data_IF_120686656419
#
_entry.id   IF_120686656419
#
_cell.length_a   1.000
_cell.length_b   1.000
_cell.length_c   1.000
_cell.angle_alpha   90.00
_cell.angle_beta   90.00
_cell.angle_gamma   90.00
#
_symmetry.space_group_name_H-M   'P 1'
#
loop_
_entity.id
_entity.type
_entity.pdbx_description
1 polymer ?
#
# COMPACT_ATOMS: atom_id res chain seq x y z
N UNK A 1 3.78 1.77 18.38
CA UNK A 1 3.13 0.05 17.03
C UNK A 1 4.39 -0.13 16.53
N UNK A 2 4.26 -1.10 15.85
CA UNK A 2 5.65 -1.75 15.20
C UNK A 2 5.40 -0.55 13.82
N UNK A 3 6.77 -0.49 13.18
CA UNK A 3 6.80 0.01 11.90
C UNK A 3 6.86 -0.69 10.53
N UNK A 4 7.34 -1.69 11.16
CA UNK A 4 7.52 -3.25 10.19
C UNK A 4 7.17 -3.65 11.08
N UNK A 5 6.09 -4.75 10.17
CA UNK A 5 5.50 -6.53 10.34
C UNK A 5 6.11 -7.27 9.28
N UNK A 6 6.39 -8.28 9.90
CA UNK A 6 6.74 -9.99 9.34
C UNK A 6 5.44 -10.69 8.94
N UNK A 7 5.28 -11.15 8.40
CA UNK A 7 3.59 -12.10 8.02
C UNK A 7 4.42 -13.16 7.54
N UNK A 8 3.78 -14.67 8.42
CA UNK A 8 4.09 -16.19 7.99
C UNK A 8 3.59 -16.38 6.63
N UNK A 9 4.23 -17.54 6.05
CA UNK A 9 3.96 -18.09 4.84
C UNK A 9 2.18 -18.20 4.73
N UNK A 10 0.99 -18.02 3.89
CA UNK A 10 0.51 -18.52 3.81
C UNK A 10 0.25 -19.80 3.41
N UNK A 11 -0.39 -20.99 4.53
CA UNK A 11 -0.39 -22.35 3.88
C UNK A 11 -1.45 -22.94 3.44
N UNK A 12 -2.63 -22.14 3.74
CA UNK A 12 -3.98 -22.30 3.06
C UNK A 12 -4.51 -21.64 1.37
N UNK A 13 -4.12 -20.72 1.28
CA UNK A 13 -4.90 -20.24 -0.42
C UNK A 13 -3.58 -19.60 -0.35
N UNK A 14 -3.73 -18.18 -1.40
CA UNK A 14 -2.72 -17.35 -2.19
C UNK A 14 -2.83 -16.13 -1.25
N UNK A 15 -1.45 -15.78 -1.35
CA UNK A 15 -1.19 -14.05 -0.87
C UNK A 15 -1.07 -13.31 -2.27
N UNK A 16 -2.05 -12.00 -2.48
CA UNK A 16 -2.45 -11.70 -3.60
C UNK A 16 -1.98 -10.00 -2.66
N UNK A 17 -1.58 -9.38 -4.42
CA UNK A 17 -1.40 -7.80 -4.25
C UNK A 17 -1.74 -6.71 -5.08
N UNK A 18 -2.02 -5.48 -4.27
CA UNK A 18 -3.00 -4.89 -5.16
C UNK A 18 -2.59 -3.50 -4.93
N UNK A 19 -2.34 -2.54 -5.98
CA UNK A 19 -1.67 -1.24 -5.96
C UNK A 19 -2.55 -0.32 -4.92
N UNK A 20 -2.50 1.44 -5.55
CA UNK A 20 -3.52 1.88 -4.40
C UNK A 20 -4.96 2.05 -4.89
N UNK A 21 -5.99 1.88 -3.55
CA UNK A 21 -7.36 1.76 -3.61
C UNK A 21 -8.26 2.84 -3.61
N UNK A 22 -7.73 4.43 -3.03
CA UNK A 22 -8.25 5.08 -3.00
C UNK A 22 -10.04 5.21 -2.74
N UNK A 23 -10.21 4.40 -1.80
CA UNK A 23 -11.66 4.44 -1.51
C UNK A 23 -12.63 4.30 -2.71
N UNK A 24 -12.20 2.98 -3.66
CA UNK A 24 -12.63 2.56 -5.06
C UNK A 24 -12.93 0.77 -4.65
N UNK A 25 -13.17 0.61 -3.38
CA UNK A 25 -13.07 -1.08 -2.64
C UNK A 25 -14.26 -1.88 -3.22
N UNK A 26 -15.25 -0.99 -4.00
CA UNK A 26 -16.06 -1.67 -4.53
C UNK A 26 -16.12 -2.55 -6.17
N UNK A 27 -15.26 -0.89 -6.63
CA UNK A 27 -14.61 -1.92 -7.84
C UNK A 27 -13.11 -2.69 -7.82
N UNK A 28 -12.08 -2.74 -6.24
CA UNK A 28 -11.89 -3.75 -6.06
C UNK A 28 -12.32 -5.16 -5.91
N UNK A 29 -13.37 -5.12 -4.91
CA UNK A 29 -14.24 -6.33 -4.69
C UNK A 29 -14.55 -6.80 -6.05
N UNK A 30 -15.04 -6.68 -6.79
CA UNK A 30 -15.31 -6.51 -8.34
C UNK A 30 -14.07 -7.41 -9.26
N UNK A 31 -13.07 -6.79 -8.87
CA UNK A 31 -11.60 -7.43 -9.03
C UNK A 31 -11.08 -8.59 -8.72
N UNK A 32 -11.37 -8.90 -7.54
CA UNK A 32 -11.12 -9.62 -6.82
C UNK A 32 -12.45 -10.98 -7.11
N UNK A 33 -13.24 -11.00 -7.66
CA UNK A 33 -14.29 -11.72 -8.19
C UNK A 33 -13.94 -12.98 -9.05
N UNK A 34 -13.58 -11.59 -9.86
CA UNK A 34 -12.84 -11.84 -11.43
C UNK A 34 -11.34 -12.93 -11.26
N UNK A 35 -10.64 -12.82 -10.20
CA UNK A 35 -9.39 -13.88 -9.68
C UNK A 35 -9.86 -14.84 -8.81
N UNK A 36 -11.18 -14.96 -8.58
CA UNK A 36 -11.73 -15.83 -7.74
C UNK A 36 -11.17 -15.88 -6.34
N UNK A 37 -10.73 -14.62 -5.70
CA UNK A 37 -10.54 -14.49 -4.33
C UNK A 37 -11.33 -15.27 -3.58
N UNK A 38 -10.74 -16.42 -2.37
CA UNK A 38 -11.77 -16.81 -1.37
C UNK A 38 -10.87 -15.60 -0.09
N UNK A 39 -11.94 -15.39 0.40
CA UNK A 39 -11.45 -14.34 1.61
C UNK A 39 -11.28 -15.64 2.93
N UNK A 40 -11.65 -16.66 3.01
CA UNK A 40 -11.72 -17.82 4.16
C UNK A 40 -10.15 -18.56 3.76
N UNK A 41 -9.35 -18.36 2.74
CA UNK A 41 -8.42 -18.96 2.54
C UNK A 41 -7.34 -18.34 1.64
N UNK A 42 -7.53 -17.27 1.61
CA UNK A 42 -7.03 -15.88 0.74
C UNK A 42 -6.54 -14.82 1.35
N UNK A 43 -5.31 -14.46 1.31
CA UNK A 43 -4.91 -12.77 1.68
C UNK A 43 -4.55 -11.78 0.45
N UNK A 44 -5.32 -10.56 1.11
CA UNK A 44 -4.74 -9.40 -0.08
C UNK A 44 -4.24 -8.59 0.90
N UNK A 45 -3.21 -8.22 0.28
CA UNK A 45 -1.88 -7.27 0.95
C UNK A 45 -2.38 -5.55 -0.37
N UNK A 46 -2.37 -4.71 0.27
CA UNK A 46 -2.53 -3.38 -0.07
C UNK A 46 -1.26 -2.93 -0.03
N UNK A 47 -0.69 -1.97 -1.01
CA UNK A 47 0.26 -0.98 -0.66
C UNK A 47 0.10 0.50 -0.08
N UNK A 48 -1.26 0.52 0.31
CA UNK A 48 -1.76 2.18 0.78
C UNK A 48 -2.39 2.65 -0.04
N UNK A 49 -2.27 3.92 0.69
CA UNK A 49 -3.75 4.68 -0.10
C UNK A 49 -4.79 4.48 -0.42
N UNK A 50 -5.38 3.56 1.07
CA UNK A 50 -6.87 3.55 0.65
C UNK A 50 -7.57 4.48 0.78
N UNK A 51 -7.49 5.41 1.29
CA UNK A 51 -8.32 6.66 1.19
C UNK A 51 -7.97 7.69 -0.03
N UNK A 52 -8.86 8.65 0.42
CA UNK A 52 -9.30 9.74 -0.51
C UNK A 52 -9.55 9.49 -2.69
N UNK A 53 -10.15 10.51 -3.06
CA UNK A 53 -10.13 10.42 -3.96
C UNK A 53 -11.75 9.95 -4.56
N UNK A 54 -11.89 8.87 -3.84
CA UNK A 54 -13.05 8.06 -4.35
C UNK A 54 -14.36 7.75 -2.86
N UNK A 55 -15.21 7.71 -3.67
CA UNK A 55 -16.42 8.17 -3.26
C UNK A 55 -16.59 7.01 -1.58
N UNK A 56 -15.92 5.48 -1.65
CA UNK A 56 -15.97 4.71 -0.44
C UNK A 56 -14.75 5.06 0.69
N UNK A 57 -14.01 6.19 0.12
CA UNK A 57 -13.20 6.27 1.55
C UNK A 57 -13.35 5.65 2.52
N UNK A 58 -15.04 6.14 3.25
CA UNK A 58 -15.19 5.60 4.75
C UNK A 58 -15.26 3.62 5.05
N UNK A 59 -14.92 3.14 4.01
CA UNK A 59 -14.93 1.55 3.83
C UNK A 59 -14.01 1.39 4.39
N UNK A 60 -12.96 1.88 4.22
CA UNK A 60 -11.32 1.46 4.40
C UNK A 60 -11.55 0.92 6.21
N UNK A 61 -12.31 1.66 7.33
CA UNK A 61 -12.39 0.78 8.51
C UNK A 61 -12.79 -0.30 8.46
N UNK A 62 -14.00 -0.91 7.32
CA UNK A 62 -14.43 -2.12 7.39
C UNK A 62 -13.66 -2.98 6.62
N UNK A 63 -12.62 -2.50 5.48
CA UNK A 63 -11.51 -3.47 4.96
C UNK A 63 -10.75 -3.87 6.18
N UNK A 64 -10.02 -2.96 6.37
CA UNK A 64 -9.21 -2.74 7.92
C UNK A 64 -9.58 -4.11 9.09
N UNK A 65 -10.66 -3.72 9.85
CA UNK A 65 -11.02 -5.36 10.46
C UNK A 65 -10.90 -6.51 9.70
N UNK A 66 -11.07 -7.08 8.37
CA UNK A 66 -11.05 -8.19 7.94
C UNK A 66 -9.67 -8.89 8.00
N UNK A 67 -9.87 -9.95 8.53
CA UNK A 67 -8.64 -11.00 9.33
C UNK A 67 -7.70 -11.17 8.05
N UNK A 68 -8.13 -11.37 6.42
CA UNK A 68 -7.54 -11.67 5.75
C UNK A 68 -6.85 -10.34 4.60
N UNK A 69 -7.55 -8.70 4.93
CA UNK A 69 -6.80 -7.62 4.53
C UNK A 69 -5.89 -7.30 5.04
N UNK A 70 -4.35 -6.82 4.89
CA UNK A 70 -3.30 -6.10 5.04
C UNK A 70 -3.00 -5.12 4.54
N UNK A 71 -2.52 -4.42 4.93
CA UNK A 71 -2.18 -2.63 4.15
C UNK A 71 -0.81 -2.52 5.33
N UNK A 72 -0.25 -1.56 4.30
CA UNK A 72 0.88 -0.74 4.69
C UNK A 72 0.09 0.59 4.57
N UNK A 73 0.85 1.62 5.21
CA UNK A 73 0.58 2.79 5.56
C UNK A 73 1.04 4.02 4.58
N UNK A 74 0.42 4.68 3.66
CA UNK A 74 0.40 5.22 2.62
C UNK A 74 0.52 6.83 2.80
N UNK A 75 0.81 7.70 1.99
CA UNK A 75 1.00 8.88 2.33
C UNK A 75 -0.30 9.33 2.62
N UNK A 76 -1.39 9.32 2.26
CA UNK A 76 -2.79 9.93 2.24
C UNK A 76 -3.38 9.09 3.89
N UNK A 77 -3.07 8.11 4.34
CA UNK A 77 -3.20 7.89 5.34
C UNK A 77 -2.22 8.57 6.23
N UNK A 78 -0.72 9.09 6.25
CA UNK A 78 0.36 10.06 6.73
C UNK A 78 -0.55 11.53 6.95
N UNK A 79 -1.44 12.00 5.53
CA UNK A 79 -1.60 13.26 5.77
C UNK A 79 -2.93 13.58 7.05
N UNK A 80 -3.67 12.12 7.23
CA UNK A 80 -4.58 12.45 7.82
C UNK A 80 -4.66 12.41 9.11
N UNK A 81 -3.62 11.51 9.61
CA UNK A 81 -2.93 11.33 10.51
C UNK A 81 -2.14 13.17 11.40
N UNK A 82 -1.77 13.50 10.45
CA UNK A 82 -0.42 14.83 10.54
C UNK A 82 -2.08 16.00 10.39
N UNK A 83 -3.09 15.87 9.85
CA UNK A 83 -4.11 16.93 10.34
C UNK A 83 -4.54 16.86 11.65
N UNK A 84 -4.72 15.35 12.36
CA UNK A 84 -5.50 15.73 13.38
C UNK A 84 -4.24 15.47 14.81
N UNK A 85 -3.16 14.95 14.68
CA UNK A 85 -2.11 14.86 15.49
C UNK A 85 -1.54 16.79 15.49
N UNK A 86 -2.11 17.35 15.11
CA UNK A 86 -1.29 18.97 14.89
C UNK A 86 -0.05 19.16 14.18
N UNK A 87 0.15 18.36 13.25
CA UNK A 87 1.00 18.15 12.06
C UNK A 87 0.79 19.36 10.97
N UNK A 88 1.84 19.94 10.02
CA UNK A 88 1.98 20.68 9.02
C UNK A 88 1.19 20.17 8.27
N UNK A 89 0.15 20.48 7.91
CA UNK A 89 -0.52 19.71 6.71
C UNK A 89 -1.38 21.54 5.85
N UNK A 90 -0.87 21.21 4.33
CA UNK A 90 -1.66 22.13 3.91
C UNK A 90 -3.10 21.68 3.42
N UNK A 91 -4.06 22.13 3.77
CA UNK A 91 -5.13 21.95 3.62
C UNK A 91 -6.01 22.14 2.36
N UNK A 92 -5.45 22.98 1.73
CA UNK A 92 -6.18 23.14 0.25
C UNK A 92 -5.13 22.34 -0.73
N UNK A 93 -4.38 21.42 -0.25
CA UNK A 93 -3.83 20.64 -1.00
C UNK A 93 -4.39 19.32 -0.73
N UNK A 94 -4.49 19.15 0.62
CA UNK A 94 -5.08 17.80 0.76
C UNK A 94 -6.28 17.56 0.38
N UNK A 95 -7.48 18.89 0.47
CA UNK A 95 -8.28 19.13 -0.38
C UNK A 95 -8.43 18.61 -2.15
N UNK A 96 -7.64 18.94 -2.58
CA UNK A 96 -7.13 18.69 -4.00
C UNK A 96 -6.60 17.32 -4.28
N UNK A 97 -5.90 16.99 -2.76
CA UNK A 97 -5.53 15.07 -3.06
C UNK A 97 -6.87 14.19 -2.98
N UNK A 98 -7.93 14.95 -2.44
CA UNK A 98 -9.06 13.88 -2.14
C UNK A 98 -9.76 14.07 -1.15
N UNK A 99 -9.11 14.42 0.33
CA UNK A 99 -9.03 14.22 1.78
C UNK A 99 -10.24 15.07 2.09
N UNK A 100 -11.24 15.79 1.56
CA UNK A 100 -12.44 16.54 1.55
C UNK A 100 -13.00 16.13 2.43
N UNK A 101 -13.29 14.86 2.17
CA UNK A 101 -14.09 13.86 3.10
C UNK A 101 -13.78 13.95 4.54
N UNK A 102 -12.80 13.39 4.67
CA UNK A 102 -12.00 13.37 5.93
C UNK A 102 -12.00 14.41 6.86
N UNK A 103 -11.64 15.97 6.19
CA UNK A 103 -12.31 17.03 6.84
C UNK A 103 -13.10 17.44 7.22
N UNK A 104 -14.59 17.01 6.69
CA UNK A 104 -15.96 17.16 6.85
C UNK A 104 -16.34 15.95 7.68
N UNK A 105 -15.45 15.25 8.20
CA UNK A 105 -15.77 14.24 9.25
C UNK A 105 -16.25 15.46 11.20
N UNK A 106 -17.03 14.40 11.51
CA UNK A 106 -16.66 14.86 13.33
C UNK A 106 -15.35 13.99 14.13
N UNK A 107 -15.35 14.89 14.93
CA UNK A 107 -13.34 14.28 15.52
C UNK A 107 -13.66 13.19 15.71
N UNK A 108 -14.76 12.80 16.65
CA UNK A 108 -14.65 11.60 17.00
C UNK A 108 -14.47 10.57 15.54
N UNK A 109 -14.97 10.67 14.59
CA UNK A 109 -14.84 9.87 13.44
C UNK A 109 -13.49 9.71 12.80
N UNK A 110 -13.20 11.39 12.73
CA UNK A 110 -11.31 11.25 12.65
C UNK A 110 -10.90 10.61 13.47
N UNK A 111 -10.88 10.55 14.50
CA UNK A 111 -9.99 9.47 15.35
C UNK A 111 -10.12 8.26 15.45
N UNK A 112 -10.94 7.74 15.21
CA UNK A 112 -11.11 6.33 14.73
C UNK A 112 -9.96 5.75 13.49
N UNK A 113 -10.48 6.63 12.37
CA UNK A 113 -9.98 6.56 11.46
C UNK A 113 -8.58 6.87 11.66
N UNK A 114 -7.64 8.10 12.49
CA UNK A 114 -6.17 8.14 12.40
C UNK A 114 -5.78 6.76 13.44
N UNK A 115 -6.81 6.56 14.39
CA UNK A 115 -6.27 4.87 15.33
C UNK A 115 -6.38 3.80 14.24
N UNK A 116 -7.09 3.25 13.56
CA UNK A 116 -6.69 2.47 12.43
C UNK A 116 -5.40 3.08 11.26
N UNK A 117 -5.42 3.96 11.18
CA UNK A 117 -4.00 4.38 9.80
C UNK A 117 -2.81 4.45 11.21
N UNK A 118 -2.89 4.87 11.91
CA UNK A 118 -1.43 4.64 12.96
C UNK A 118 -1.26 3.01 13.53
N UNK A 119 -1.92 2.19 13.27
CA UNK A 119 -1.78 0.32 13.56
C UNK A 119 -1.24 0.25 11.91
N UNK A 120 -1.29 0.65 11.01
CA UNK A 120 -0.60 0.26 9.58
C UNK A 120 0.83 0.48 9.98
N UNK A 121 1.76 -0.87 9.58
CA UNK A 121 2.73 -0.37 9.44
C UNK A 121 3.63 0.18 8.10
N UNK A 122 4.36 0.78 8.13
CA UNK A 122 5.09 1.44 7.08
C UNK A 122 5.98 0.63 6.31
N UNK A 123 6.40 -1.04 6.45
CA UNK A 123 6.71 -2.12 5.73
C UNK A 123 6.25 -3.08 6.66
N UNK A 124 5.42 -3.86 5.43
CA UNK A 124 5.50 -5.08 5.12
C UNK A 124 6.53 -6.21 4.92
N UNK A 125 6.74 -7.52 5.61
CA UNK A 125 7.35 -8.63 4.98
C UNK A 125 6.54 -9.91 4.99
N UNK A 126 6.37 -10.56 3.26
CA UNK A 126 5.26 -11.64 3.62
C UNK A 126 6.29 -12.83 3.46
N UNK A 127 6.21 -13.74 4.15
CA UNK A 127 6.56 -14.84 3.39
C UNK A 127 6.19 -15.66 2.31
N UNK A 128 7.02 -16.27 1.25
CA UNK A 128 6.51 -16.81 0.24
C UNK A 128 7.14 -18.64 0.35
N UNK A 129 6.94 -19.41 -0.33
CA UNK A 129 7.91 -20.52 -0.68
C UNK A 129 8.79 -20.33 -1.49
N UNK A 130 8.74 -19.06 -2.25
CA UNK A 130 10.06 -18.66 -3.40
C UNK A 130 10.90 -17.60 -2.51
N UNK A 131 10.70 -17.05 -1.31
CA UNK A 131 11.56 -16.12 -0.61
C UNK A 131 10.30 -14.72 -0.16
N UNK A 132 11.36 -13.81 0.34
CA UNK A 132 10.27 -13.14 1.01
C UNK A 132 10.06 -11.88 0.25
N UNK A 133 8.63 -11.03 0.31
CA UNK A 133 8.17 -10.39 -0.51
C UNK A 133 7.97 -8.84 0.34
N UNK A 134 8.74 -7.94 0.25
CA UNK A 134 8.26 -6.67 1.01
C UNK A 134 7.05 -5.83 0.18
N UNK A 135 6.42 -5.18 0.86
CA UNK A 135 5.54 -4.08 0.45
C UNK A 135 6.04 -2.79 1.29
N UNK A 136 6.12 -1.35 0.23
CA UNK A 136 5.99 -0.59 0.60
C UNK A 136 5.04 0.58 -0.07
N UNK A 137 4.84 1.74 0.37
CA UNK A 137 3.91 2.24 -0.42
C UNK A 137 4.40 3.05 -1.42
N UNK A 138 5.76 3.88 -1.72
CA UNK A 138 6.81 4.43 -2.65
C UNK A 138 8.23 3.83 -3.11
N UNK A 139 9.04 4.16 -2.12
CA UNK A 139 10.01 3.29 -2.36
C UNK A 139 10.86 3.28 -1.09
N UNK A 140 12.39 2.14 -0.99
CA UNK A 140 13.22 2.38 -0.19
C UNK A 140 13.90 2.96 -0.18
N UNK A 141 14.76 3.78 0.91
CA UNK A 141 15.88 4.95 0.83
C UNK A 141 17.41 3.84 0.80
N UNK A 142 17.02 2.07 0.87
CA UNK A 142 17.94 1.63 0.78
C UNK A 142 17.80 0.57 -0.16
N UNK A 143 19.27 0.04 -0.24
CA UNK A 143 18.89 -0.95 -1.76
C UNK A 143 19.19 -2.68 -0.62
N UNK A 144 19.09 -2.35 0.82
CA UNK A 144 19.08 -3.80 1.51
C UNK A 144 18.06 -3.76 2.27
N UNK A 145 17.14 -4.81 2.41
CA UNK A 145 15.76 -5.09 3.32
C UNK A 145 16.00 -4.65 4.53
N UNK A 146 17.24 -5.68 5.43
CA UNK A 146 17.69 -5.64 6.58
C UNK A 146 18.19 -3.88 7.18
N UNK A 147 18.17 -3.27 6.35
CA UNK A 147 18.80 -2.02 6.87
C UNK A 147 17.66 -1.13 6.72
N UNK A 148 16.60 -1.20 6.11
CA UNK A 148 15.20 -0.76 6.16
C UNK A 148 14.45 -1.23 7.65
N UNK A 149 14.39 -2.79 7.43
CA UNK A 149 13.59 -3.18 8.81
C UNK A 149 14.30 -2.58 10.04
N UNK A 150 15.73 -2.54 10.18
CA UNK A 150 15.81 -2.52 11.04
C UNK A 150 15.88 -1.02 11.36
N UNK A 151 16.53 0.01 10.74
CA UNK A 151 16.24 1.73 10.66
C UNK A 151 14.26 1.52 11.26
N UNK A 152 13.69 1.05 10.56
CA UNK A 152 12.21 1.24 11.07
C UNK A 152 11.70 0.53 12.43
N UNK A 153 12.23 -0.40 12.91
CA UNK A 153 12.55 -0.89 13.99
C UNK A 153 12.72 0.20 15.38
N UNK A 154 14.31 0.50 14.88
CA UNK A 154 15.25 0.88 16.45
C UNK A 154 15.24 2.19 16.35
N UNK A 155 15.49 2.63 15.02
CA UNK A 155 15.23 4.22 14.92
C UNK A 155 14.24 5.28 14.60
N UNK A 156 13.34 4.41 14.08
CA UNK A 156 11.81 4.94 13.22
C UNK A 156 12.42 6.60 12.86
N UNK A 157 13.03 7.14 12.12
CA UNK A 157 13.94 8.40 11.54
C UNK A 157 12.15 8.71 10.29
N UNK A 158 11.94 9.60 10.56
CA UNK A 158 11.17 10.87 9.83
C UNK A 158 11.59 10.78 8.30
N UNK A 159 12.53 11.08 8.08
CA UNK A 159 13.50 10.82 6.80
C UNK A 159 12.91 9.64 6.51
N UNK A 160 13.14 8.72 6.63
CA UNK A 160 12.97 7.02 6.17
C UNK A 160 11.37 7.01 5.81
N UNK A 161 10.64 7.42 6.38
CA UNK A 161 9.45 7.27 6.87
C UNK A 161 9.21 8.10 5.70
N UNK A 162 9.47 8.89 5.43
CA UNK A 162 9.19 9.88 3.91
C UNK A 162 9.63 9.34 3.11
N UNK A 163 10.57 8.48 2.89
CA UNK A 163 11.18 8.15 1.43
C UNK A 163 9.94 7.04 1.26
N UNK A 164 9.58 5.96 2.32
CA UNK A 164 8.89 5.21 1.96
C UNK A 164 7.65 5.34 1.48
N UNK A 165 7.01 6.54 2.23
CA UNK A 165 5.75 6.84 1.69
C UNK A 165 5.75 8.24 0.40
N UNK A 166 6.16 8.81 0.00
CA UNK A 166 6.21 9.77 -0.76
C UNK A 166 7.32 10.00 -2.22
N UNK A 167 8.19 8.92 -1.99
CA UNK A 167 9.82 9.04 -2.82
C UNK A 167 9.15 8.51 -4.51
N UNK A 168 9.10 9.63 -5.64
CA UNK A 168 9.13 9.13 -6.69
C UNK A 168 10.33 9.11 -7.11
N UNK A 169 11.75 8.68 -6.88
CA UNK A 169 12.90 9.24 -7.37
C UNK A 169 13.30 7.54 -8.03
N UNK A 170 12.89 6.32 -7.80
CA UNK A 170 13.03 5.26 -8.59
C UNK A 170 12.51 4.69 -10.11
N UNK A 171 11.51 5.52 -9.88
CA UNK A 171 10.79 5.89 -11.46
C UNK A 171 11.07 6.44 -12.14
N UNK A 172 11.85 8.13 -12.02
CA UNK A 172 12.00 9.40 -12.20
C UNK A 172 13.40 9.15 -12.69
N UNK A 173 14.23 8.16 -12.19
CA UNK A 173 15.49 8.08 -12.66
C UNK A 173 15.91 7.10 -13.35
N UNK A 174 15.15 5.90 -13.59
CA UNK A 174 14.96 4.44 -13.79
C UNK A 174 16.19 3.78 -13.25
N UNK A 175 15.97 3.57 -11.51
CA UNK A 175 16.81 2.99 -10.97
C UNK A 175 16.55 1.90 -10.86
N UNK A 176 17.10 0.75 -11.49
CA UNK A 176 17.36 -0.72 -11.88
C UNK A 176 18.17 -1.32 -10.39
N UNK A 177 18.60 -0.52 -9.71
CA UNK A 177 19.19 -1.33 -8.61
C UNK A 177 18.12 -1.85 -8.15
N UNK A 178 18.87 -3.52 -7.93
CA UNK A 178 17.41 -4.01 -6.76
C UNK A 178 17.86 -4.27 -5.31
N UNK A 179 16.68 -4.32 -4.28
CA UNK A 179 16.83 -4.63 -2.84
C UNK A 179 17.09 -5.71 -2.45
N UNK A 180 18.16 -5.93 -2.06
CA UNK A 180 18.71 -6.99 -1.47
C UNK A 180 18.06 -7.58 -0.25
N UNK A 181 18.04 -8.75 0.00
CA UNK A 181 16.92 -9.42 0.74
C UNK A 181 15.56 -9.71 0.69
N UNK A 182 15.37 -9.63 -0.82
CA UNK A 182 13.97 -9.99 -1.39
C UNK A 182 13.93 -10.43 -2.32
N UNK A 183 12.90 -11.41 -2.42
CA UNK A 183 12.70 -11.88 -4.21
C UNK A 183 12.03 -10.98 -4.84
N UNK A 184 11.20 -9.82 -4.34
CA UNK A 184 10.51 -8.91 -4.73
C UNK A 184 10.43 -7.72 -3.78
N UNK A 185 10.12 -5.95 -4.11
CA UNK A 185 9.69 -5.15 -3.70
C UNK A 185 7.84 -4.65 -4.24
N UNK A 186 7.44 -4.95 -3.15
CA UNK A 186 6.09 -4.23 -4.29
C UNK A 186 5.59 -2.69 -3.37
N UNK A 187 5.21 -1.87 -4.72
CA UNK A 187 5.43 -0.60 -4.34
C UNK A 187 3.80 0.06 -5.42
N UNK A 188 3.50 1.06 -4.99
CA UNK A 188 2.46 1.95 -5.72
C UNK A 188 2.63 3.28 -5.82
N UNK A 189 1.53 3.86 -5.44
CA UNK A 189 2.29 6.31 -5.07
C UNK A 189 2.18 6.29 -6.06
N UNK A 190 3.25 5.98 -7.34
CA UNK A 190 3.07 6.60 -8.32
C UNK A 190 2.13 5.80 -9.52
N UNK A 191 1.50 6.33 -10.34
CA UNK A 191 0.66 5.68 -11.19
C UNK A 191 1.36 5.18 -12.65
N UNK A 192 1.13 4.06 -12.94
CA UNK A 192 1.92 3.64 -14.21
C UNK A 192 0.81 3.24 -15.24
N UNK A 193 1.13 3.00 -16.35
CA UNK A 193 0.26 2.85 -17.12
C UNK A 193 -0.16 1.18 -17.31
N UNK A 194 0.88 0.62 -16.95
CA UNK A 194 1.17 -0.93 -16.59
C UNK A 194 2.36 -1.32 -15.30
N UNK A 195 1.99 -2.35 -15.27
CA UNK A 195 2.95 -2.84 -14.01
C UNK A 195 4.28 -2.69 -14.44
N UNK A 196 5.36 -2.03 -13.62
CA UNK A 196 6.77 -1.94 -14.07
C UNK A 196 7.50 -2.45 -13.19
N UNK A 197 8.43 -2.93 -13.70
CA UNK A 197 9.47 -3.59 -12.69
C UNK A 197 10.88 -3.12 -13.30
N UNK A 198 11.86 -2.59 -11.67
CA UNK A 198 12.68 -1.59 -11.84
C UNK A 198 13.79 -2.29 -10.69
N UNK A 199 14.63 -3.30 -11.11
CA UNK A 199 15.42 -4.32 -10.34
C UNK A 199 14.46 -5.34 -10.34
N UNK A 200 13.95 -5.45 -8.84
CA UNK A 200 12.85 -6.45 -8.52
C UNK A 200 12.14 -5.60 -7.59
N UNK A 201 12.11 -4.36 -7.77
CA UNK A 201 11.05 -3.42 -7.43
C UNK A 201 9.55 -3.22 -8.52
N UNK A 202 8.22 -3.47 -7.87
CA UNK A 202 7.08 -3.52 -8.74
C UNK A 202 6.22 -2.69 -8.56
N UNK A 203 6.15 -1.57 -9.32
CA UNK A 203 5.16 -1.01 -9.61
C UNK A 203 3.96 -0.94 -9.80
N UNK A 204 2.88 -1.33 -8.79
CA UNK A 204 1.50 -1.73 -9.13
C UNK A 204 0.35 -0.78 -9.32
N UNK A 205 0.45 0.36 -8.78
CA UNK A 205 -0.29 1.19 -9.02
C UNK A 205 -0.43 2.04 -10.50
N UNK A 206 -1.59 1.26 -11.34
CA UNK A 206 -1.81 1.00 -12.26
C UNK A 206 -3.21 1.73 -12.81
N UNK A 207 -3.52 2.92 -11.47
CA UNK A 207 -4.52 3.69 -11.55
C UNK A 207 -6.00 3.53 -11.34
N UNK A 208 -6.12 2.33 -10.67
CA UNK A 208 -7.43 1.05 -10.72
C UNK A 208 -8.17 2.16 -9.92
N UNK A 209 -8.04 3.06 -8.76
CA UNK A 209 -8.76 4.09 -8.77
C UNK A 209 -9.18 5.06 -9.45
N UNK A 210 -8.79 5.34 -10.96
CA UNK A 210 -8.91 6.07 -12.00
C UNK A 210 -9.75 5.54 -12.64
N UNK A 211 -9.02 4.37 -13.52
CA UNK A 211 -9.38 3.48 -14.67
C UNK A 211 -10.93 2.32 -14.15
N UNK A 212 -10.87 2.10 -13.14
CA UNK A 212 -11.58 0.75 -12.40
C UNK A 212 -11.08 -0.32 -12.81
N UNK A 213 -9.82 -0.77 -12.83
CA UNK A 213 -8.92 -1.76 -13.13
C UNK A 213 -7.80 -1.82 -12.15
N UNK A 214 -7.95 -2.72 -11.63
CA UNK A 214 -6.58 -2.93 -10.42
C UNK A 214 -5.85 -4.19 -10.89
N UNK A 215 -4.46 -3.99 -11.00
CA UNK A 215 -3.80 -4.67 -11.10
C UNK A 215 -3.26 -5.57 -9.84
N UNK A 216 -3.45 -7.16 -10.17
CA UNK A 216 -3.71 -7.95 -8.76
C UNK A 216 -2.40 -9.26 -8.71
N UNK A 217 -1.67 -8.52 -8.05
CA UNK A 217 -0.72 -9.69 -8.23
C UNK A 217 -0.41 -11.01 -6.96
N UNK A 218 -0.15 -12.39 -7.54
CA UNK A 218 0.06 -13.54 -6.62
C UNK A 218 1.44 -13.50 -6.24
N UNK A 219 1.98 -12.92 -4.79
CA UNK A 219 3.08 -13.14 -4.32
C UNK A 219 3.94 -14.32 -4.47
N UNK A 220 3.80 -15.56 -4.36
CA UNK A 220 3.84 -16.70 -4.58
C UNK A 220 4.78 -16.78 -5.78
N UNK A 221 4.39 -16.55 -7.24
CA UNK A 221 4.60 -16.55 -8.31
C UNK A 221 5.02 -15.09 -9.17
N UNK A 222 4.89 -14.71 -8.63
CA UNK A 222 4.80 -12.69 -9.16
C UNK A 222 3.99 -12.75 -10.37
N UNK A 223 2.75 -13.76 -10.76
CA UNK A 223 1.66 -13.43 -11.54
C UNK A 223 0.88 -11.93 -11.59
N UNK A 224 0.79 -11.37 -12.34
CA UNK A 224 -0.36 -10.57 -12.73
C UNK A 224 -1.57 -11.69 -13.11
N UNK A 225 -2.89 -11.69 -12.15
CA UNK A 225 -4.20 -12.25 -12.61
C UNK A 225 -4.89 -11.55 -13.11
N UNK A 226 -5.00 -9.84 -12.64
CA UNK A 226 -5.70 -8.92 -13.81
C UNK A 226 -5.05 -8.28 -13.87
N UNK A 227 -4.26 -8.20 -15.09
CA UNK A 227 -3.30 -7.24 -16.07
C UNK A 227 -4.27 -6.18 -16.35
N UNK A 228 -3.98 -4.73 -16.46
CA UNK A 228 -4.52 -4.04 -17.33
C UNK A 228 -5.02 -4.01 -18.42
N UNK A 229 -6.25 -3.20 -19.10
CA UNK A 229 -6.93 -3.96 -19.60
C UNK A 229 -6.14 -3.33 -21.41
N UNK A 230 -5.64 -4.31 -22.19
CA UNK A 230 -4.74 -4.28 -23.61
C UNK A 230 -5.91 -2.45 -23.45
N UNK A 231 -5.19 -2.02 -24.54
CA UNK A 231 -5.61 -0.84 -24.67
C UNK A 231 -5.62 -0.71 -26.60
#
# INVERSE_FOLDING_TARGET
MSRYRRIAANTRGRDLAVGDIHGHFERLRQCLARVNFDPSVDRLFSVGDLVDRGPYSPHALEWLAQPWFHAVQGNHEALAISHLRGGRVDLDMYRAAGGGWFLALPKAQQEAFVEAFLNLPIALEVQTAAGPVGLLHADSPFNDWTLLRDSLLYDDEPQVREVCQWSRRRLKEGDHHPVEGLRALLVGHTPVLDVQVLGNVWHLDTGGWRSGHFSVLELASLKLLSPAPSV
#
